data_IF_145805876725
#
_entry.id   IF_145805876725
#
_cell.length_a   1.000
_cell.length_b   1.000
_cell.length_c   1.000
_cell.angle_alpha   90.00
_cell.angle_beta   90.00
_cell.angle_gamma   90.00
#
_symmetry.space_group_name_H-M   'P 1'
#
loop_
_entity.id
_entity.type
_entity.pdbx_description
1 polymer ?
#
# COMPACT_ATOMS: atom_id res chain seq x y z
N UNK A 1 -13.58 1.30 -6.99
CA UNK A 1 -13.73 1.78 -5.16
C UNK A 1 -12.47 0.74 -5.04
N UNK A 2 -11.36 1.66 -4.05
CA UNK A 2 -10.66 1.28 -3.53
C UNK A 2 -10.37 0.63 -2.46
N UNK A 3 -9.89 -0.82 -2.48
CA UNK A 3 -10.08 -1.54 -1.02
C UNK A 3 -8.53 -1.92 -0.55
N UNK A 4 -8.45 -0.53 0.83
CA UNK A 4 -7.39 -0.78 1.35
C UNK A 4 -6.60 -1.73 2.21
N UNK A 5 -7.88 -2.28 2.90
CA UNK A 5 -8.07 -3.11 3.86
C UNK A 5 -6.98 -4.60 2.67
N UNK A 6 -8.02 -4.73 1.53
CA UNK A 6 -7.03 -5.88 0.80
C UNK A 6 -5.54 -5.70 0.42
N UNK A 7 -5.63 -4.39 0.12
CA UNK A 7 -4.60 -4.29 -0.41
C UNK A 7 -3.05 -4.36 0.19
N UNK A 8 -3.28 -4.03 2.01
CA UNK A 8 -2.71 -3.99 3.18
C UNK A 8 -2.74 -5.23 3.43
N UNK A 9 -3.56 -6.39 3.54
CA UNK A 9 -3.53 -7.84 3.49
C UNK A 9 -2.60 -8.14 2.63
N UNK A 10 -2.81 -8.06 1.43
CA UNK A 10 -1.51 -8.66 0.15
C UNK A 10 -0.33 -8.42 0.62
N UNK A 11 -0.27 -7.18 1.02
CA UNK A 11 1.48 -6.29 1.24
C UNK A 11 1.98 -7.89 2.34
N UNK A 12 1.23 -7.36 3.52
CA UNK A 12 1.60 -8.31 4.39
C UNK A 12 1.70 -9.91 4.39
N UNK A 13 1.04 -10.34 3.16
CA UNK A 13 1.16 -11.86 2.93
C UNK A 13 2.15 -12.06 2.15
N UNK A 14 2.29 -11.29 1.16
CA UNK A 14 4.23 -11.15 0.34
C UNK A 14 5.41 -10.81 1.37
N UNK A 15 5.08 -10.45 2.93
CA UNK A 15 6.57 -10.39 3.74
C UNK A 15 6.60 -8.78 3.84
N UNK A 16 6.07 -7.48 3.26
CA UNK A 16 5.94 -6.80 3.31
C UNK A 16 5.46 -6.37 5.10
N UNK A 17 6.46 -5.13 5.66
CA UNK A 17 5.69 -4.89 7.09
C UNK A 17 5.11 -3.69 6.60
N UNK A 18 3.47 -3.50 6.64
CA UNK A 18 3.08 -2.59 6.85
C UNK A 18 2.47 -1.68 8.27
N UNK A 19 3.69 -0.44 8.73
CA UNK A 19 3.49 -0.30 9.76
C UNK A 19 2.22 0.82 10.16
N UNK A 20 1.79 1.42 8.79
CA UNK A 20 0.69 2.46 9.03
C UNK A 20 -0.08 2.98 7.96
N UNK A 21 -1.27 3.44 7.75
CA UNK A 21 -1.91 3.49 6.30
C UNK A 21 -2.69 5.18 7.25
N UNK A 22 -2.47 6.23 6.30
CA UNK A 22 -3.04 7.03 6.90
C UNK A 22 -3.84 7.75 5.36
N UNK A 23 -4.78 8.58 5.51
CA UNK A 23 -5.56 9.27 4.69
C UNK A 23 -4.94 10.58 4.35
N UNK A 24 -4.85 11.03 3.01
CA UNK A 24 -4.12 11.94 2.56
C UNK A 24 -5.39 12.94 2.42
N UNK A 25 -5.92 14.17 3.10
CA UNK A 25 -7.12 14.80 2.77
C UNK A 25 -7.20 15.51 1.55
N UNK A 26 -5.57 15.88 1.41
CA UNK A 26 -5.41 17.24 0.03
C UNK A 26 -5.69 15.80 -1.01
N UNK A 27 -5.82 14.89 -1.23
CA UNK A 27 -5.72 14.02 -2.25
C UNK A 27 -7.11 13.08 -2.60
N UNK A 28 -8.34 13.47 -2.90
CA UNK A 28 -9.79 12.92 -2.17
C UNK A 28 -9.53 11.54 -2.66
N UNK A 29 -9.34 10.57 -1.71
CA UNK A 29 -9.50 9.15 -1.65
C UNK A 29 -8.05 8.42 -2.13
N UNK A 30 -7.10 9.23 -1.75
CA UNK A 30 -5.52 8.58 -1.86
C UNK A 30 -5.31 8.17 -0.64
N UNK A 31 -4.29 7.38 -0.41
CA UNK A 31 -3.37 7.00 0.70
C UNK A 31 -2.52 6.88 1.13
N UNK A 32 -1.61 7.15 1.74
CA UNK A 32 -0.42 7.13 2.27
C UNK A 32 0.19 6.04 2.91
N UNK A 33 1.16 4.81 2.67
CA UNK A 33 1.81 3.22 3.28
C UNK A 33 2.93 3.35 3.87
N UNK A 34 3.00 3.51 4.86
CA UNK A 34 4.50 3.13 5.39
C UNK A 34 4.59 1.74 5.27
N UNK A 35 5.15 1.27 4.55
CA UNK A 35 5.93 0.12 4.45
C UNK A 35 7.45 -0.11 4.25
N UNK A 36 7.68 -1.49 5.50
CA UNK A 36 9.27 -1.32 5.20
C UNK A 36 9.95 -0.08 5.80
N UNK A 37 9.62 0.61 6.45
CA UNK A 37 10.10 2.06 6.47
C UNK A 37 10.00 3.14 5.85
N UNK A 38 9.26 3.12 4.41
CA UNK A 38 9.08 3.82 3.43
C UNK A 38 8.00 4.36 3.49
N UNK A 39 7.35 5.55 3.29
CA UNK A 39 6.21 6.03 2.65
C UNK A 39 6.49 6.11 1.17
N UNK A 40 4.53 5.02 0.91
CA UNK A 40 4.36 5.00 -0.28
C UNK A 40 3.02 5.63 -0.36
N UNK A 41 2.59 6.01 -1.91
CA UNK A 41 1.38 6.49 -1.84
C UNK A 41 0.45 5.04 -2.46
N UNK A 42 -0.57 5.02 -2.86
CA UNK A 42 -1.38 3.94 -3.25
C UNK A 42 -1.01 3.38 -4.57
N UNK A 43 -0.60 4.16 -5.57
CA UNK A 43 0.05 3.75 -6.56
C UNK A 43 1.35 3.32 -6.58
N UNK A 44 2.13 3.79 -5.79
CA UNK A 44 3.59 3.18 -5.53
C UNK A 44 3.01 1.83 -4.79
N UNK A 45 2.13 1.48 -3.80
CA UNK A 45 2.01 -0.09 -3.37
C UNK A 45 1.38 -0.52 -4.11
N UNK A 46 0.57 -0.08 -5.12
CA UNK A 46 0.33 -1.16 -6.24
C UNK A 46 1.18 -1.92 -7.52
N UNK A 47 1.97 -1.31 -7.54
CA UNK A 47 3.11 -1.59 -8.55
C UNK A 47 3.97 -2.45 -7.66
N UNK A 48 4.15 -2.44 -6.43
CA UNK A 48 5.12 -3.07 -5.42
C UNK A 48 4.17 -4.63 -5.75
N UNK A 49 2.61 -4.77 -5.14
CA UNK A 49 2.27 -5.97 -5.65
C UNK A 49 2.36 -6.66 -6.77
N UNK A 50 1.96 -5.45 -7.59
CA UNK A 50 2.36 -5.90 -9.65
C UNK A 50 3.72 -6.81 -9.70
N UNK A 51 4.87 -6.08 -8.93
CA UNK A 51 6.31 -6.28 -8.70
C UNK A 51 6.34 -7.54 -8.30
N UNK A 52 6.08 -8.31 -7.06
CA UNK A 52 5.83 -8.82 -6.40
C UNK A 52 5.23 -10.02 -7.27
N UNK A 53 3.76 -9.95 -7.82
CA UNK A 53 2.94 -10.69 -8.71
C UNK A 53 3.73 -11.39 -10.19
N UNK A 54 4.92 -10.79 -10.48
CA UNK A 54 5.23 -10.73 -11.40
C UNK A 54 6.36 -11.75 -11.49
N UNK A 55 6.74 -12.23 -10.34
CA UNK A 55 7.28 -13.74 -10.58
C UNK A 55 6.85 -15.09 -11.80
#
# INVERSE_FOLDING_TARGET
MVDIDLIVQTLRQHGHRVEGVFRVPDNAGEYELVIDGNTLNLEEARRLLERDGAK
#
